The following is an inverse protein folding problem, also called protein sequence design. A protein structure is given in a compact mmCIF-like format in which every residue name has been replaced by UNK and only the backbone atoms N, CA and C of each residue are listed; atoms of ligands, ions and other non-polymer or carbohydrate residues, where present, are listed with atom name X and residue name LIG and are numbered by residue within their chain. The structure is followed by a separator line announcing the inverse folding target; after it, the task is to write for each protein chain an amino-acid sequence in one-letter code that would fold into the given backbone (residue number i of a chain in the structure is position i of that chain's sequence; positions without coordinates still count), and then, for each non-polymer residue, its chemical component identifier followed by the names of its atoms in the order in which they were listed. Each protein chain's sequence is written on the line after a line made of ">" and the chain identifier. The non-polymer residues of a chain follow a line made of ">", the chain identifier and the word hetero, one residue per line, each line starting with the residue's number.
data_IF_374635119054
#
_entry.id   IF_374635119054
#
_cell.length_a   1.000
_cell.length_b   1.000
_cell.length_c   1.000
_cell.angle_alpha   90.00
_cell.angle_beta   90.00
_cell.angle_gamma   90.00
#
_symmetry.space_group_name_H-M   'P 1'
#
loop_
_entity.id
_entity.type
_entity.pdbx_description
1 polymer ?
#
# COMPACT_ATOMS: atom_id res chain seq x y z
N UNK A 1 -0.19 -4.59 -30.01
CA UNK A 1 -0.41 -5.78 -28.45
C UNK A 1 1.02 -6.16 -27.48
N UNK A 2 0.76 -5.77 -26.71
CA UNK A 2 1.74 -6.37 -25.47
C UNK A 2 2.97 -7.30 -25.67
N UNK A 3 4.08 -7.57 -25.31
CA UNK A 3 4.90 -8.47 -25.32
C UNK A 3 4.64 -9.35 -24.64
N UNK A 4 4.09 -10.83 -24.08
CA UNK A 4 3.84 -11.61 -23.30
C UNK A 4 5.10 -12.48 -23.07
N UNK A 5 5.87 -12.25 -21.81
CA UNK A 5 6.54 -12.79 -21.42
C UNK A 5 6.95 -14.16 -20.34
N UNK A 6 6.88 -15.54 -20.65
CA UNK A 6 7.11 -16.32 -19.45
C UNK A 6 7.86 -16.03 -17.99
N UNK A 7 7.39 -15.72 -17.00
CA UNK A 7 8.06 -15.76 -16.03
C UNK A 7 8.65 -16.74 -14.99
N UNK A 8 10.21 -17.21 -14.90
CA UNK A 8 10.61 -18.01 -14.38
C UNK A 8 11.38 -17.43 -12.94
N UNK A 9 11.79 -18.71 -12.58
CA UNK A 9 12.52 -18.23 -10.80
C UNK A 9 14.14 -17.74 -11.26
N UNK A 10 14.57 -17.65 -12.48
CA UNK A 10 15.93 -17.04 -12.74
C UNK A 10 15.56 -15.83 -12.76
N UNK A 11 14.83 -15.18 -14.08
CA UNK A 11 13.87 -13.56 -13.84
C UNK A 11 13.59 -13.08 -12.84
N UNK A 12 12.71 -13.70 -11.62
CA UNK A 12 12.30 -13.38 -10.54
C UNK A 12 13.05 -13.27 -9.69
N UNK A 13 14.11 -13.97 -9.61
CA UNK A 13 15.69 -13.51 -8.87
C UNK A 13 16.14 -12.57 -8.78
N UNK A 14 16.42 -12.21 -10.16
CA UNK A 14 16.93 -10.96 -10.50
C UNK A 14 16.13 -9.50 -10.69
N UNK A 15 14.97 -9.84 -10.25
CA UNK A 15 14.26 -8.60 -9.51
C UNK A 15 14.32 -8.19 -8.04
N UNK A 16 14.92 -9.51 -7.39
CA UNK A 16 14.47 -9.14 -6.11
C UNK A 16 15.78 -8.83 -5.20
N UNK A 17 15.72 -7.80 -4.77
CA UNK A 17 16.91 -6.77 -4.03
C UNK A 17 17.67 -7.60 -3.16
N UNK A 18 19.10 -8.12 -2.84
CA UNK A 18 19.92 -8.81 -1.57
C UNK A 18 19.01 -7.88 -0.26
N UNK A 19 18.96 -8.64 0.49
CA UNK A 19 19.07 -7.65 1.99
C UNK A 19 20.23 -8.03 2.37
N UNK A 20 21.00 -7.12 3.07
CA UNK A 20 22.31 -7.24 3.70
C UNK A 20 22.23 -6.49 4.88
N UNK A 21 23.22 -7.16 6.32
CA UNK A 21 22.64 -6.66 7.39
C UNK A 21 22.43 -5.70 7.92
N UNK A 22 23.33 -4.08 6.81
CA UNK A 22 23.04 -2.87 7.51
C UNK A 22 21.67 -2.36 7.01
N UNK A 23 20.37 -2.67 6.12
CA UNK A 23 19.78 -2.02 5.66
C UNK A 23 18.60 -1.84 6.78
N UNK A 24 17.50 -1.03 6.41
CA UNK A 24 16.81 -0.45 6.82
C UNK A 24 15.37 -0.25 5.98
N UNK A 25 14.34 -0.18 6.48
CA UNK A 25 13.33 0.19 5.73
C UNK A 25 12.89 0.68 4.59
N UNK A 26 13.29 1.83 4.76
CA UNK A 26 13.18 2.83 3.64
C UNK A 26 14.28 2.09 2.14
N UNK A 27 15.35 0.79 2.13
CA UNK A 27 15.87 0.43 1.08
C UNK A 27 15.01 -0.12 0.50
N UNK A 28 14.17 -1.09 0.99
CA UNK A 28 13.37 -1.86 0.61
C UNK A 28 12.00 -1.28 -0.05
N UNK A 29 12.08 -0.11 -0.54
CA UNK A 29 10.74 0.90 -1.19
C UNK A 29 9.59 1.63 -0.27
N UNK A 30 8.52 2.20 -1.25
CA UNK A 30 7.32 2.60 0.44
C UNK A 30 6.88 2.27 -0.93
N UNK A 31 5.50 2.34 -0.49
CA UNK A 31 4.37 1.65 -0.86
C UNK A 31 3.24 2.05 -0.62
N UNK A 32 2.30 3.00 -1.25
CA UNK A 32 1.09 3.52 -0.86
C UNK A 32 0.10 3.00 -1.56
N UNK A 33 -0.70 2.12 -0.75
CA UNK A 33 -2.18 1.59 -1.06
C UNK A 33 -3.17 2.64 -0.87
N UNK A 34 -4.02 2.78 -1.58
CA UNK A 34 -5.31 3.77 -1.91
C UNK A 34 -6.27 2.56 -2.00
N UNK A 35 -6.89 2.38 -1.08
CA UNK A 35 -8.24 0.73 -0.90
C UNK A 35 -8.90 1.13 0.20
N UNK A 36 -10.39 0.51 -0.06
CA UNK A 36 -11.10 0.51 0.76
C UNK A 36 -12.43 0.86 0.77
N UNK A 37 -13.85 0.56 1.19
CA UNK A 37 -14.87 1.50 1.05
C UNK A 37 -16.03 1.35 2.67
N UNK A 38 -16.90 1.84 2.76
CA UNK A 38 -17.70 1.42 3.67
C UNK A 38 -18.44 0.17 3.39
N UNK A 39 -18.23 -0.85 4.35
CA UNK A 39 -18.74 -2.45 3.77
C UNK A 39 -17.20 -3.36 3.24
N UNK A 40 -16.27 -2.87 3.20
CA UNK A 40 -15.37 -3.08 2.56
C UNK A 40 -14.00 -2.93 3.57
N UNK A 41 -14.07 -3.10 4.16
CA UNK A 41 -12.65 -2.60 5.68
C UNK A 41 -11.62 -3.92 5.53
N UNK A 42 -12.14 -5.36 4.99
CA UNK A 42 -11.06 -6.18 4.99
C UNK A 42 -9.88 -5.58 3.72
N UNK A 43 -10.15 -5.32 2.44
CA UNK A 43 -9.60 -5.34 1.33
C UNK A 43 -7.88 -4.43 1.38
N UNK A 44 -8.04 -3.20 2.47
CA UNK A 44 -6.72 -2.24 2.99
C UNK A 44 -5.55 -3.23 3.64
N UNK A 45 -7.02 -4.01 4.39
CA UNK A 45 -5.95 -4.82 5.83
C UNK A 45 -5.29 -5.87 5.00
N UNK A 46 -5.77 -6.87 4.44
CA UNK A 46 -5.61 -7.96 2.90
C UNK A 46 -4.17 -7.24 2.17
N UNK A 47 -4.17 -6.02 1.48
CA UNK A 47 -3.24 -5.67 0.84
C UNK A 47 -2.01 -5.22 1.59
N UNK A 48 -2.27 -4.85 2.87
CA UNK A 48 -1.21 -3.90 3.53
C UNK A 48 -0.40 -5.09 4.12
N UNK A 49 -1.56 -5.88 4.43
CA UNK A 49 -0.08 -7.41 5.04
C UNK A 49 0.49 -8.41 4.03
N UNK A 50 -0.05 -8.15 2.66
CA UNK A 50 0.35 -9.06 1.63
C UNK A 50 1.84 -7.80 1.24
N UNK A 51 1.58 -6.82 1.02
CA UNK A 51 2.76 -5.78 1.14
C UNK A 51 3.85 -5.92 2.19
N UNK A 52 3.54 -6.14 3.24
CA UNK A 52 4.48 -6.53 4.34
C UNK A 52 4.78 -7.49 4.76
N UNK A 53 4.19 -8.59 3.62
CA UNK A 53 4.86 -9.82 3.71
C UNK A 53 5.76 -10.56 2.31
N UNK A 54 5.45 -9.55 1.34
CA UNK A 54 6.43 -9.44 0.35
C UNK A 54 7.62 -8.49 0.75
N UNK A 55 8.03 -7.80 1.50
CA UNK A 55 8.85 -7.70 1.59
C UNK A 55 9.26 -5.71 0.98
N UNK A 56 7.68 -4.94 1.40
CA UNK A 56 7.92 -3.83 1.21
C UNK A 56 8.56 -2.67 2.31
N UNK A 57 9.32 -2.15 2.34
CA UNK A 57 9.87 -1.51 3.60
C UNK A 57 8.72 -0.35 4.19
N UNK A 58 8.40 0.31 4.13
CA UNK A 58 7.65 1.05 4.33
C UNK A 58 6.17 1.39 3.34
N UNK A 59 5.16 1.08 3.97
CA UNK A 59 3.55 0.70 3.55
C UNK A 59 2.49 1.87 4.11
N UNK A 60 2.07 2.58 3.29
CA UNK A 60 1.21 3.22 3.55
C UNK A 60 -0.65 3.48 3.15
N UNK A 61 -1.14 3.51 3.84
CA UNK A 61 -2.76 2.58 3.09
C UNK A 61 -3.42 3.89 3.53
N UNK A 62 -4.05 4.61 2.65
CA UNK A 62 -5.00 5.72 2.67
C UNK A 62 -6.22 5.09 2.30
N UNK A 63 -7.18 5.19 3.47
CA UNK A 63 -8.96 4.96 3.53
C UNK A 63 -9.73 5.92 3.16
N UNK A 64 -10.71 5.98 2.89
CA UNK A 64 -11.79 6.56 3.20
C UNK A 64 -11.74 6.89 4.54
N UNK A 65 -12.46 8.38 4.91
CA UNK A 65 -12.80 9.15 6.03
C UNK A 65 -13.38 7.71 7.25
N UNK A 66 -14.44 7.38 7.14
CA UNK A 66 -15.50 6.88 7.42
C UNK A 66 -14.78 5.15 8.15
N UNK A 67 -14.09 4.84 7.23
CA UNK A 67 -13.30 3.17 7.81
C UNK A 67 -11.91 3.49 8.09
N UNK A 68 -11.64 4.83 8.59
CA UNK A 68 -10.09 4.99 8.91
C UNK A 68 -9.98 4.18 10.20
N UNK A 69 -10.93 4.19 11.46
CA UNK A 69 -10.57 3.65 12.23
C UNK A 69 -11.00 2.07 12.72
N UNK A 70 -11.46 1.57 11.69
CA UNK A 70 -11.87 0.47 11.60
C UNK A 70 -10.52 -0.33 10.65
N UNK A 71 -9.54 0.25 9.57
CA UNK A 71 -8.52 0.15 9.26
C UNK A 71 -7.48 -0.14 10.16
N UNK A 72 -7.09 1.00 10.73
CA UNK A 72 -6.33 1.22 11.69
C UNK A 72 -6.43 0.24 13.00
N UNK A 73 -7.12 0.02 13.41
CA UNK A 73 -7.73 -1.19 14.38
C UNK A 73 -6.78 -2.55 13.76
N UNK A 74 -6.99 -2.48 12.55
CA UNK A 74 -6.71 -4.10 12.19
C UNK A 74 -5.46 -4.30 11.69
N UNK A 75 -4.70 -3.45 11.76
CA UNK A 75 -2.82 -2.83 11.33
C UNK A 75 -2.35 -2.68 12.29
N UNK A 76 -1.13 -3.22 12.37
CA UNK A 76 -0.19 -2.81 13.58
C UNK A 76 1.20 -1.78 12.49
N UNK A 77 2.09 -2.74 12.06
CA UNK A 77 2.97 -1.44 11.36
C UNK A 77 2.88 -0.65 9.93
N UNK A 78 1.76 -0.72 9.81
CA UNK A 78 1.45 -0.26 8.20
C UNK A 78 0.78 1.22 8.98
N UNK A 79 1.05 2.44 8.10
CA UNK A 79 0.27 3.71 8.47
C UNK A 79 -0.40 3.83 7.61
N UNK A 80 -1.86 3.90 8.37
CA UNK A 80 -3.10 4.06 8.28
C UNK A 80 -3.14 5.40 8.12
N UNK A 81 -4.00 6.09 7.48
CA UNK A 81 -4.45 7.72 6.76
C UNK A 81 -5.88 7.88 6.59
N UNK A 82 -6.42 8.57 6.91
CA UNK A 82 -8.04 8.81 6.80
C UNK A 82 -7.77 10.08 4.82
N UNK A 83 -8.35 9.67 4.78
CA UNK A 83 -8.73 10.86 3.04
C UNK A 83 -10.00 11.00 2.91
N UNK A 84 -9.95 12.03 2.07
CA UNK A 84 -11.47 12.57 1.93
C UNK A 84 -12.55 11.57 1.21
N UNK A 85 -13.80 11.12 1.58
CA UNK A 85 -14.77 10.40 0.84
C UNK A 85 -15.78 11.02 0.83
N UNK A 86 -16.73 10.40 -0.27
CA UNK A 86 -18.25 10.42 -0.64
C UNK A 86 -19.16 9.24 -0.78
N UNK A 87 -19.68 9.34 -0.51
CA UNK A 87 -20.64 8.35 -0.76
C UNK A 87 -19.91 6.81 0.25
N UNK A 88 -19.47 6.77 1.01
CA UNK A 88 -18.49 5.73 1.87
C UNK A 88 -17.34 5.08 0.85
N UNK A 89 -16.86 5.72 -0.38
CA UNK A 89 -15.59 5.84 -1.45
C UNK A 89 -14.41 7.00 -1.29
N UNK A 90 -13.30 6.59 -1.25
CA UNK A 90 -12.32 7.75 -1.65
C UNK A 90 -12.79 8.81 -2.06
N UNK A 91 -12.84 9.97 -2.08
CA UNK A 91 -13.86 11.13 -3.14
C UNK A 91 -12.52 11.74 -3.46
N UNK A 92 -13.06 12.62 -5.13
CA UNK A 92 -11.80 13.09 -5.71
C UNK A 92 -11.10 14.15 -5.66
N UNK A 93 -11.71 14.91 -4.20
CA UNK A 93 -11.27 15.69 -3.39
C UNK A 93 -9.81 15.39 -3.12
N UNK A 94 -9.57 13.82 -2.68
CA UNK A 94 -8.89 13.53 -2.11
C UNK A 94 -7.32 13.51 -2.98
N UNK A 95 -7.52 13.85 -4.50
CA UNK A 95 -6.50 13.73 -4.54
C UNK A 95 -5.59 14.64 -4.69
N UNK A 96 -5.63 15.79 -4.35
CA UNK A 96 -4.53 16.92 -4.21
C UNK A 96 -3.54 16.22 -2.84
N UNK A 97 -4.25 15.81 -2.21
CA UNK A 97 -3.52 15.01 -0.62
C UNK A 97 -2.49 13.87 -0.82
N UNK A 98 -2.83 12.98 -1.99
CA UNK A 98 -2.66 11.91 -2.58
C UNK A 98 -1.38 12.16 -3.27
N UNK A 99 -1.56 12.89 -4.54
CA UNK A 99 -0.35 13.41 -5.17
C UNK A 99 0.68 14.21 -3.85
N UNK A 100 0.48 14.82 -2.73
CA UNK A 100 1.06 15.62 -2.28
C UNK A 100 1.76 14.50 -1.45
N UNK A 101 1.48 13.71 -1.02
CA UNK A 101 2.06 12.54 0.14
C UNK A 101 2.95 11.52 -1.11
N UNK A 102 2.85 11.62 -2.48
CA UNK A 102 3.80 10.98 -3.52
C UNK A 102 4.91 11.51 -3.58
N UNK A 103 4.78 12.78 -3.57
CA UNK A 103 6.07 13.71 -3.76
C UNK A 103 6.82 14.39 -2.70
N UNK A 104 6.28 13.58 -1.47
CA UNK A 104 7.24 14.16 -0.29
C UNK A 104 7.95 11.95 0.35
#
# INVERSE_FOLDING_TARGET
>A
MADISVMDAERLCGWLPRRVRETHKGDFGRILLLCGAVGYTGAPALAAMGAARSGAGLIFVGVPEPVYPIVAGKLLEPMVFPLPAQGGMLAESAVPEILARLSG
#
